data_IF_305588473071
#
_entry.id   IF_305588473071
#
_cell.length_a   1.000
_cell.length_b   1.000
_cell.length_c   1.000
_cell.angle_alpha   90.00
_cell.angle_beta   90.00
_cell.angle_gamma   90.00
#
_symmetry.space_group_name_H-M   'P 1'
#
loop_
_entity.id
_entity.type
_entity.pdbx_description
1 polymer ?
#
# COMPACT_ATOMS: atom_id res chain seq x y z
N UNK A 1 65.16 -7.25 -32.45
CA UNK A 1 63.66 -7.30 -32.52
C UNK A 1 63.10 -7.75 -31.26
N UNK A 2 62.72 -6.83 -30.48
CA UNK A 2 62.03 -6.50 -29.36
C UNK A 2 60.58 -6.58 -28.65
N UNK A 3 59.29 -6.48 -29.89
CA UNK A 3 58.23 -5.52 -29.82
C UNK A 3 57.03 -6.02 -29.89
N UNK A 4 56.64 -6.70 -30.39
CA UNK A 4 55.14 -7.89 -30.75
C UNK A 4 55.23 -8.37 -29.54
N UNK A 5 55.88 -9.26 -28.06
CA UNK A 5 55.19 -9.50 -27.63
C UNK A 5 54.51 -8.46 -26.42
N UNK A 6 54.76 -7.49 -25.77
CA UNK A 6 53.96 -6.35 -25.46
C UNK A 6 52.82 -5.57 -26.39
N UNK A 7 52.84 -5.25 -27.57
CA UNK A 7 51.67 -5.00 -28.03
C UNK A 7 50.33 -5.94 -27.93
N UNK A 8 50.36 -7.00 -27.95
CA UNK A 8 49.60 -8.10 -27.92
C UNK A 8 49.12 -8.28 -26.40
N UNK A 9 50.17 -8.07 -25.54
CA UNK A 9 49.57 -8.18 -23.93
C UNK A 9 48.90 -6.51 -23.76
N UNK A 10 49.61 -5.73 -24.05
CA UNK A 10 48.83 -4.28 -23.74
C UNK A 10 47.30 -4.49 -24.84
N UNK A 11 47.04 -4.66 -26.16
CA UNK A 11 45.30 -4.90 -26.38
C UNK A 11 44.75 -6.07 -25.96
N UNK A 12 45.02 -7.12 -24.97
CA UNK A 12 44.36 -7.51 -24.14
C UNK A 12 43.94 -7.27 -23.48
N UNK A 13 45.11 -6.00 -22.13
CA UNK A 13 44.93 -5.84 -21.00
C UNK A 13 43.43 -4.69 -21.43
N UNK A 14 43.61 -3.94 -22.47
CA UNK A 14 42.65 -3.01 -22.72
C UNK A 14 41.23 -3.61 -22.71
N UNK A 15 41.24 -4.71 -23.45
CA UNK A 15 40.25 -5.39 -23.61
C UNK A 15 39.50 -6.21 -22.54
N UNK A 16 40.40 -6.98 -21.55
CA UNK A 16 39.92 -6.98 -20.04
C UNK A 16 39.54 -5.95 -19.24
N UNK A 17 39.80 -4.25 -19.16
CA UNK A 17 39.35 -3.26 -18.89
C UNK A 17 38.07 -2.89 -19.41
N UNK A 18 37.92 -3.33 -20.83
CA UNK A 18 36.47 -2.70 -21.42
C UNK A 18 35.45 -3.54 -20.66
N UNK A 19 35.96 -5.03 -20.92
CA UNK A 19 34.81 -5.81 -20.33
C UNK A 19 34.36 -6.12 -18.97
N UNK A 20 35.58 -5.51 -18.08
CA UNK A 20 34.90 -5.37 -16.40
C UNK A 20 34.60 -3.67 -16.72
N UNK A 21 34.28 -2.91 -17.07
CA UNK A 21 33.54 -1.45 -17.45
C UNK A 21 32.06 -2.00 -17.45
N UNK A 22 32.09 -2.80 -18.79
CA UNK A 22 30.48 -3.25 -19.18
C UNK A 22 29.72 -3.82 -18.37
N UNK A 23 30.44 -4.51 -17.52
CA UNK A 23 30.36 -5.47 -16.31
C UNK A 23 29.62 -4.65 -15.00
N UNK A 24 30.54 -3.95 -14.55
CA UNK A 24 30.19 -2.86 -13.85
C UNK A 24 29.11 -1.91 -14.09
N UNK A 25 28.67 -1.85 -15.39
CA UNK A 25 27.48 -0.64 -15.61
C UNK A 25 26.42 -1.35 -15.39
N UNK A 26 26.35 -3.15 -16.37
CA UNK A 26 25.48 -4.03 -16.13
C UNK A 26 24.75 -4.33 -14.73
N UNK A 27 26.14 -4.38 -13.81
CA UNK A 27 25.62 -4.97 -12.24
C UNK A 27 25.24 -3.29 -11.79
N UNK A 28 25.34 -2.12 -12.03
CA UNK A 28 25.33 -1.08 -11.39
C UNK A 28 23.33 -0.76 -11.51
N UNK A 29 23.53 -0.66 -13.02
CA UNK A 29 21.65 -0.67 -14.00
C UNK A 29 20.78 -2.06 -13.55
N UNK A 30 21.35 -3.08 -13.05
CA UNK A 30 20.72 -3.86 -12.70
C UNK A 30 20.37 -3.92 -11.22
N UNK A 31 21.38 -3.59 -10.61
CA UNK A 31 21.02 -3.21 -8.82
C UNK A 31 19.97 -1.45 -9.11
N UNK A 32 20.22 -1.40 -10.36
CA UNK A 32 19.26 0.17 -9.59
C UNK A 32 17.70 -0.13 -10.49
N UNK A 33 17.37 -1.15 -11.40
CA UNK A 33 16.44 -1.99 -11.59
C UNK A 33 15.52 -2.46 -10.59
N UNK A 34 16.41 -3.66 -10.26
CA UNK A 34 16.36 -4.34 -9.07
C UNK A 34 16.33 -4.21 -7.60
N UNK A 35 16.87 -3.54 -7.19
CA UNK A 35 16.70 -2.76 -6.07
C UNK A 35 16.25 -1.71 -6.26
N UNK A 36 15.59 -1.13 -6.58
CA UNK A 36 14.30 -0.05 -6.57
C UNK A 36 13.35 -0.31 -5.85
N UNK A 37 12.83 0.22 -5.03
CA UNK A 37 11.80 -0.61 -3.99
C UNK A 37 10.79 0.75 -4.32
N UNK A 38 9.81 0.02 -5.49
CA UNK A 38 8.57 1.13 -5.86
C UNK A 38 7.49 0.88 -4.67
N UNK A 39 7.26 1.68 -3.82
CA UNK A 39 6.35 1.17 -3.14
C UNK A 39 4.82 0.75 -3.50
N UNK A 40 4.56 -0.26 -2.45
CA UNK A 40 3.33 -0.92 -2.06
C UNK A 40 2.51 -0.17 -2.51
N UNK A 41 1.28 0.00 -3.55
CA UNK A 41 0.21 0.43 -3.81
C UNK A 41 -0.74 -0.01 -3.26
N UNK A 42 -1.44 0.34 -2.31
CA UNK A 42 -2.87 0.33 -1.16
C UNK A 42 -3.86 0.46 -2.38
N UNK A 43 -4.56 0.35 -2.84
CA UNK A 43 -5.96 0.38 -3.39
C UNK A 43 -7.45 0.30 -2.68
N UNK A 44 -8.60 0.50 -2.62
CA UNK A 44 -9.89 0.63 -2.42
C UNK A 44 -10.44 -0.22 -3.44
N UNK A 45 -10.50 -1.14 -3.53
CA UNK A 45 -11.18 -2.03 -4.40
C UNK A 45 -12.89 -1.84 -4.39
N UNK A 46 -13.64 -2.61 -5.38
CA UNK A 46 -14.86 -2.06 -4.89
C UNK A 46 -15.63 -2.34 -3.28
N UNK A 47 -16.36 -1.41 -3.41
CA UNK A 47 -17.07 -1.34 -2.26
C UNK A 47 -18.48 -1.63 -1.69
N UNK A 48 -19.03 -2.63 -1.88
CA UNK A 48 -20.13 -3.45 -1.47
C UNK A 48 -20.82 -2.70 0.06
N UNK A 49 -22.32 -2.71 -0.16
CA UNK A 49 -22.50 -2.21 1.37
C UNK A 49 -23.39 -3.75 1.41
N UNK A 50 -23.47 -4.10 2.59
CA UNK A 50 -24.11 -5.36 2.81
C UNK A 50 -25.27 -5.11 3.41
N UNK A 51 -25.25 -4.50 4.59
CA UNK A 51 -26.06 -3.77 5.14
C UNK A 51 -26.35 -2.36 5.66
N UNK A 52 -27.34 -1.48 5.67
CA UNK A 52 -27.53 -0.14 6.36
C UNK A 52 -29.13 -0.52 6.79
N UNK A 53 -28.49 0.73 8.45
CA UNK A 53 -29.89 0.46 9.27
C UNK A 53 -29.58 2.12 9.99
N UNK A 54 -30.53 2.57 9.70
CA UNK A 54 -30.73 4.18 10.00
C UNK A 54 -31.77 4.25 10.98
N UNK A 55 -31.62 5.11 12.06
CA UNK A 55 -32.85 5.81 13.38
C UNK A 55 -32.34 7.28 12.74
N UNK A 56 -33.66 7.81 12.57
CA UNK A 56 -33.78 8.88 12.49
C UNK A 56 -35.00 9.60 13.62
N UNK A 57 -34.80 9.84 14.66
CA UNK A 57 -35.24 10.30 15.73
C UNK A 57 -34.29 11.34 15.96
N UNK A 58 -35.86 12.45 16.24
CA UNK A 58 -35.20 14.02 16.57
C UNK A 58 -34.46 14.65 17.54
N UNK A 59 -34.15 13.61 18.60
CA UNK A 59 -33.20 13.29 19.93
C UNK A 59 -31.80 12.96 19.67
N UNK A 60 -31.75 11.83 18.69
CA UNK A 60 -30.27 11.29 18.65
C UNK A 60 -30.48 10.51 16.99
N UNK A 61 -29.90 11.41 16.43
CA UNK A 61 -29.62 10.42 14.92
C UNK A 61 -28.97 9.26 14.96
N UNK A 62 -28.73 8.34 14.59
CA UNK A 62 -27.75 7.46 14.41
C UNK A 62 -27.84 6.05 13.08
N UNK A 63 -26.87 5.86 13.10
CA UNK A 63 -26.82 4.84 11.92
C UNK A 63 -25.89 3.83 11.98
N UNK A 64 -26.25 2.51 11.34
CA UNK A 64 -25.28 1.59 11.40
C UNK A 64 -25.04 0.74 10.15
N UNK A 65 -23.88 0.75 9.45
CA UNK A 65 -23.58 -0.09 8.48
C UNK A 65 -22.42 -1.00 8.28
N UNK A 66 -22.84 -1.96 7.39
CA UNK A 66 -21.56 -2.86 7.02
C UNK A 66 -21.09 -2.35 5.89
N UNK A 67 -19.79 -2.35 5.67
CA UNK A 67 -19.43 -2.16 4.28
C UNK A 67 -18.74 -3.36 4.55
N UNK A 68 -18.18 -4.27 2.85
CA UNK A 68 -17.54 -5.09 2.41
C UNK A 68 -16.79 -4.68 1.22
N UNK A 69 -15.09 -4.18 1.81
CA UNK A 69 -14.48 -3.58 0.82
C UNK A 69 -13.48 -4.54 0.52
N UNK A 70 -13.00 -4.58 -1.11
CA UNK A 70 -12.03 -5.27 -1.48
C UNK A 70 -10.75 -4.35 -1.17
N UNK A 71 -9.88 -4.74 -0.28
CA UNK A 71 -8.08 -4.07 -0.75
C UNK A 71 -7.81 -5.03 -1.47
N UNK A 72 -6.99 -4.32 -2.15
CA UNK A 72 -5.70 -4.34 -3.73
C UNK A 72 -4.34 -4.18 -2.92
N UNK A 73 -3.65 -5.22 -2.64
CA UNK A 73 -2.30 -5.20 -2.50
C UNK A 73 -1.42 -5.15 -3.61
N UNK A 74 -0.60 -4.13 -4.23
CA UNK A 74 0.30 -4.72 -5.39
C UNK A 74 1.41 -4.37 -5.24
N UNK A 75 2.25 -5.57 -5.57
CA UNK A 75 4.00 -5.75 -5.48
C UNK A 75 4.35 -5.62 -6.96
N UNK A 76 5.18 -4.38 -6.85
CA UNK A 76 5.62 -3.52 -7.94
C UNK A 76 7.28 -4.40 -7.90
N UNK A 77 7.45 -4.92 -6.93
CA UNK A 77 8.97 -5.46 -6.31
C UNK A 77 9.18 -7.04 -7.26
N UNK A 78 10.71 -6.76 -7.67
CA UNK A 78 10.54 -8.02 -8.29
C UNK A 78 11.21 -8.89 -6.97
N UNK A 79 11.06 -8.95 -5.66
CA UNK A 79 11.27 -9.55 -4.60
C UNK A 79 10.11 -9.88 -3.95
N UNK A 80 10.12 -10.86 -3.01
CA UNK A 80 8.63 -11.08 -1.83
C UNK A 80 8.26 -10.21 -0.98
N UNK A 81 7.37 -9.41 -1.11
CA UNK A 81 7.32 -8.09 -0.36
C UNK A 81 6.65 -8.40 1.22
N UNK A 82 6.58 -8.73 2.53
CA UNK A 82 6.03 -9.07 3.68
C UNK A 82 5.30 -7.68 4.66
N UNK A 83 4.18 -8.02 4.23
CA UNK A 83 3.46 -6.82 5.12
C UNK A 83 2.66 -7.10 6.41
N UNK A 84 2.86 -6.32 7.69
CA UNK A 84 2.94 -6.51 8.51
C UNK A 84 0.36 -6.46 8.94
N UNK A 85 -0.17 -6.56 9.93
CA UNK A 85 -0.92 -6.14 10.30
C UNK A 85 -1.51 -4.54 10.36
N UNK A 86 -2.40 -4.04 9.39
CA UNK A 86 -2.59 -2.86 9.07
C UNK A 86 -3.97 -2.95 9.29
N UNK A 87 -3.82 -1.75 10.17
CA UNK A 87 -5.48 -1.10 10.46
C UNK A 87 -5.93 0.12 10.00
N UNK A 88 -7.00 -0.31 9.16
CA UNK A 88 -8.12 0.98 8.71
C UNK A 88 -8.97 1.43 9.59
N UNK A 89 -8.70 2.64 9.63
CA UNK A 89 -10.13 3.49 10.43
C UNK A 89 -10.84 4.08 9.39
N UNK A 90 -11.86 4.39 9.34
CA UNK A 90 -12.93 4.74 8.94
C UNK A 90 -13.63 6.01 9.64
N UNK A 91 -13.55 7.16 9.48
CA UNK A 91 -13.59 8.12 10.22
C UNK A 91 -15.13 9.61 9.22
N UNK A 92 -16.07 9.97 10.51
CA UNK A 92 -17.05 11.27 10.12
C UNK A 92 -16.66 12.19 10.21
N UNK A 93 -16.60 13.70 9.85
CA UNK A 93 -16.51 14.61 10.26
C UNK A 93 -15.15 14.63 11.14
N UNK A 94 -13.98 13.53 10.94
CA UNK A 94 -12.82 13.03 11.84
C UNK A 94 -12.96 12.56 13.25
N UNK A 95 -14.10 11.97 13.59
CA UNK A 95 -14.84 11.27 14.51
C UNK A 95 -14.63 9.94 14.15
N UNK A 96 -13.69 8.85 14.44
CA UNK A 96 -13.61 7.34 14.65
C UNK A 96 -15.32 6.49 14.17
N UNK A 97 -15.16 6.26 13.62
CA UNK A 97 -17.03 5.33 13.17
C UNK A 97 -16.48 3.98 12.75
N UNK A 98 -15.43 3.44 12.66
CA UNK A 98 -15.21 2.02 12.17
C UNK A 98 -13.91 1.75 12.38
N UNK A 99 -13.42 0.72 12.31
CA UNK A 99 -11.84 -0.13 12.33
C UNK A 99 -12.17 -1.33 11.29
N UNK A 100 -11.01 -1.92 10.54
CA UNK A 100 -10.67 -3.05 9.77
C UNK A 100 -9.51 -3.19 10.03
N UNK A 101 -9.03 -4.43 10.28
CA UNK A 101 -7.58 -5.02 10.11
C UNK A 101 -7.28 -5.95 8.76
N UNK A 102 -6.49 -5.03 8.13
CA UNK A 102 -5.93 -5.91 7.25
C UNK A 102 -4.80 -6.91 7.58
N UNK A 103 -4.75 -7.79 7.51
CA UNK A 103 -4.11 -9.20 8.00
C UNK A 103 -3.13 -9.05 7.48
N UNK A 104 -1.71 -9.55 8.29
CA UNK A 104 -0.38 -9.72 8.06
C UNK A 104 -0.46 -10.26 6.05
N UNK A 105 0.52 -10.23 5.28
CA UNK A 105 0.88 -10.89 4.14
C UNK A 105 1.56 -11.04 3.26
N UNK A 106 2.06 -11.58 2.24
CA UNK A 106 2.97 -11.88 1.81
C UNK A 106 2.40 -11.99 0.14
N UNK A 107 3.24 -10.57 -0.33
CA UNK A 107 2.74 -10.43 -1.75
C UNK A 107 4.21 -10.81 -2.38
N UNK A 108 3.90 -11.99 -3.49
CA UNK A 108 4.77 -12.23 -4.72
C UNK A 108 5.48 -11.25 -5.23
N UNK A 109 6.70 -11.00 -5.95
CA UNK A 109 7.58 -10.78 -6.84
C UNK A 109 6.02 -10.19 -7.72
N UNK A 110 6.14 -8.90 -8.35
CA UNK A 110 4.98 -8.53 -9.23
C UNK A 110 3.54 -9.16 -9.33
N UNK A 111 3.29 -9.45 -8.25
CA UNK A 111 2.10 -9.79 -7.71
C UNK A 111 0.86 -8.88 -7.03
N UNK A 112 -0.37 -8.98 -7.46
CA UNK A 112 -1.31 -8.34 -6.70
C UNK A 112 -2.24 -9.29 -5.79
N UNK A 113 -2.64 -9.03 -4.56
CA UNK A 113 -2.68 -9.24 -3.16
C UNK A 113 -4.41 -9.03 -3.11
N UNK A 114 -5.64 -9.75 -3.15
CA UNK A 114 -6.81 -9.03 -2.83
C UNK A 114 -7.05 -9.34 -1.38
N UNK A 115 -7.86 -8.89 -1.20
CA UNK A 115 -8.15 -9.06 0.53
C UNK A 115 -9.58 -8.56 0.72
N UNK A 116 -10.83 -9.43 0.40
CA UNK A 116 -11.73 -8.68 0.97
C UNK A 116 -12.02 -8.71 2.83
N UNK A 117 -12.44 -7.46 3.14
CA UNK A 117 -13.12 -7.08 4.89
C UNK A 117 -14.23 -6.57 4.64
N UNK A 118 -15.17 -6.87 5.68
CA UNK A 118 -16.13 -6.47 6.14
C UNK A 118 -15.47 -5.20 7.34
N UNK A 119 -15.95 -4.76 7.47
CA UNK A 119 -15.90 -3.08 8.11
C UNK A 119 -17.77 -2.63 8.60
N UNK A 120 -17.80 -2.83 10.26
CA UNK A 120 -18.68 -2.65 10.66
C UNK A 120 -18.37 -1.17 10.87
N UNK A 121 -19.44 -0.48 11.01
CA UNK A 121 -19.63 1.42 11.00
C UNK A 121 -20.52 1.36 12.46
N UNK A 122 -20.45 2.43 13.28
CA UNK A 122 -21.23 2.82 13.99
C UNK A 122 -21.15 4.56 14.17
N UNK A 123 -22.27 4.96 14.52
CA UNK A 123 -21.94 6.74 15.04
C UNK A 123 -22.92 6.54 16.20
N UNK A 124 -22.71 5.46 17.26
CA UNK A 124 -22.89 5.64 18.63
C UNK A 124 -21.65 6.49 19.49
N UNK A 125 -20.98 7.22 18.43
CA UNK A 125 -20.00 7.91 19.36
C UNK A 125 -19.90 9.12 18.81
N UNK A 126 -21.24 9.34 17.78
CA UNK A 126 -21.21 10.75 17.17
C UNK A 126 -23.01 11.61 17.68
N UNK A 127 -23.23 11.36 18.98
CA UNK A 127 -24.38 11.45 19.60
C UNK A 127 -24.95 13.31 19.76
N UNK A 128 -23.62 13.30 19.92
CA UNK A 128 -23.13 15.42 19.94
C UNK A 128 -23.20 15.91 18.36
N UNK A 129 -23.34 14.96 17.69
CA UNK A 129 -22.94 15.57 16.03
C UNK A 129 -24.07 15.94 15.30
N UNK A 130 -24.10 17.88 15.77
CA UNK A 130 -25.22 18.27 15.04
C UNK A 130 -25.52 18.54 13.27
N UNK A 131 -24.57 17.70 12.53
CA UNK A 131 -24.41 17.46 11.27
C UNK A 131 -24.86 16.46 10.85
N UNK A 132 -24.92 15.13 12.06
CA UNK A 132 -25.04 14.20 11.73
C UNK A 132 -26.53 13.82 11.29
N UNK A 133 -27.89 14.16 11.57
CA UNK A 133 -29.15 14.44 11.53
C UNK A 133 -28.98 15.00 9.95
N UNK A 134 -28.75 16.19 9.64
CA UNK A 134 -29.25 16.58 8.61
C UNK A 134 -28.37 15.87 6.95
N UNK A 135 -27.37 15.17 7.52
CA UNK A 135 -26.82 14.19 6.62
C UNK A 135 -27.08 12.96 6.76
N UNK A 136 -28.18 12.50 7.37
CA UNK A 136 -29.20 11.00 6.64
C UNK A 136 -30.40 11.67 6.43
N UNK A 137 -30.90 12.58 6.86
CA UNK A 137 -32.19 13.03 6.31
C UNK A 137 -31.80 13.77 4.73
N UNK A 138 -30.55 13.91 4.22
CA UNK A 138 -29.76 14.27 2.61
C UNK A 138 -29.88 13.19 1.95
N UNK A 139 -29.70 11.70 2.70
CA UNK A 139 -29.04 10.41 2.53
C UNK A 139 -27.59 10.50 1.59
N UNK A 140 -26.94 11.64 2.08
CA UNK A 140 -25.40 11.38 1.99
C UNK A 140 -24.71 11.61 3.39
N UNK A 141 -23.86 10.94 3.07
CA UNK A 141 -23.22 10.26 4.37
C UNK A 141 -21.14 10.27 3.48
N UNK A 142 -20.23 11.35 4.25
CA UNK A 142 -19.26 11.37 3.37
C UNK A 142 -18.29 10.94 4.56
N UNK A 143 -17.72 9.71 4.25
CA UNK A 143 -16.86 8.99 5.56
C UNK A 143 -15.36 9.01 4.75
N UNK A 144 -14.48 9.78 5.94
CA UNK A 144 -12.88 9.36 5.01
C UNK A 144 -11.96 7.88 6.19
N UNK A 145 -11.10 7.83 4.68
CA UNK A 145 -10.67 6.23 5.45
C UNK A 145 -8.71 7.09 5.99
N UNK A 146 -8.52 6.78 6.83
CA UNK A 146 -7.37 6.40 7.19
C UNK A 146 -6.20 5.45 7.59
N UNK A 147 -5.54 4.37 6.92
CA UNK A 147 -4.71 3.70 6.96
C UNK A 147 -3.43 3.19 7.56
N UNK A 148 -3.21 2.92 8.67
CA UNK A 148 -2.25 3.06 9.55
C UNK A 148 -1.26 1.68 9.00
N UNK A 149 -0.11 1.54 7.77
CA UNK A 149 0.18 0.46 7.30
C UNK A 149 1.76 -0.13 7.65
N UNK A 150 1.82 -0.85 8.70
CA UNK A 150 3.30 -1.04 8.95
C UNK A 150 3.78 -2.34 8.46
N UNK A 151 5.03 -2.25 8.39
CA UNK A 151 5.63 -3.26 7.37
C UNK A 151 7.08 -3.75 6.84
N UNK A 152 7.75 -4.98 6.99
CA UNK A 152 9.22 -5.13 6.50
C UNK A 152 9.39 -6.01 5.36
N UNK A 153 9.74 -4.94 4.47
CA UNK A 153 10.02 -5.09 2.99
C UNK A 153 11.51 -6.34 2.82
N UNK A 154 11.45 -7.49 2.48
CA UNK A 154 12.13 -8.48 2.35
C UNK A 154 12.64 -8.54 0.77
N UNK A 155 13.61 -7.40 0.24
CA UNK A 155 14.47 -7.45 -0.76
C UNK A 155 15.21 -8.83 -1.05
N UNK A 156 14.92 -9.84 -2.20
CA UNK A 156 15.88 -10.37 -2.16
C UNK A 156 16.54 -11.16 -1.56
N UNK A 157 16.66 -11.94 -0.27
CA UNK A 157 17.46 -12.58 0.57
C UNK A 157 18.27 -11.85 1.28
N UNK A 158 19.03 -10.60 0.39
CA UNK A 158 19.85 -10.13 1.51
C UNK A 158 20.12 -8.30 2.20
N UNK A 159 18.69 -7.92 1.46
CA UNK A 159 18.50 -6.66 2.00
C UNK A 159 17.04 -6.19 2.95
N UNK A 160 17.06 -6.33 4.38
CA UNK A 160 15.75 -5.63 5.00
C UNK A 160 15.79 -4.09 5.02
N UNK A 161 14.96 -3.49 5.28
CA UNK A 161 14.87 -2.19 5.12
C UNK A 161 13.15 -1.96 5.86
N UNK A 162 13.00 -1.23 7.07
CA UNK A 162 11.65 -0.75 7.33
C UNK A 162 11.18 0.53 6.81
N UNK A 163 9.79 0.09 6.25
CA UNK A 163 8.97 1.39 5.61
C UNK A 163 7.63 1.24 6.47
N UNK A 164 7.58 3.00 6.74
CA UNK A 164 5.81 3.06 7.26
C UNK A 164 5.32 3.89 6.62
N UNK A 165 4.00 3.95 6.12
CA UNK A 165 3.68 5.08 5.78
C UNK A 165 2.14 5.12 5.91
N UNK A 166 1.83 6.64 5.99
CA UNK A 166 0.53 7.08 6.00
C UNK A 166 0.18 7.73 4.93
N UNK A 167 -1.09 7.02 4.48
CA UNK A 167 -2.11 7.32 3.50
C UNK A 167 -3.23 7.35 3.42
N UNK A 168 -3.81 9.17 3.46
CA UNK A 168 -4.64 9.50 3.53
C UNK A 168 -5.78 9.01 1.97
N UNK A 169 -6.60 8.00 1.89
CA UNK A 169 -7.11 7.31 0.60
C UNK A 169 -8.35 8.52 0.55
N UNK A 170 -8.49 9.98 0.03
CA UNK A 170 -9.33 10.70 -0.33
C UNK A 170 -10.14 9.88 -1.42
N UNK A 171 -11.15 9.36 -1.09
CA UNK A 171 -12.27 9.14 -2.37
C UNK A 171 -12.78 10.43 -3.27
N UNK A 172 -12.19 10.29 -4.46
CA UNK A 172 -13.30 11.97 -5.77
C UNK A 172 -14.07 10.57 -5.98
N UNK A 173 -14.97 10.95 -5.88
CA UNK A 173 -16.35 10.12 -7.19
C UNK A 173 -16.30 10.83 -8.89
#
# INVERSE_FOLDING_TARGET
>A
MKGEGNRNKAKCLVYIAAFVLVQMAIIVAFSLTVMRIKSLKVQFGAVSVKSMSTINTTTVPSFNMRLMTQFTVKSTNFGHFKYGNSTVTLLYGGTPVGTAVIPMGRAKARQTRKVNIAIDISSDQLSSDTNLGNDINSGVLILTSEARLSGKVHLMKIIKKKKSGRNELHHSN
#
